data_IF_893348878782
#
_entry.id   IF_893348878782
#
_cell.length_a   1.000
_cell.length_b   1.000
_cell.length_c   1.000
_cell.angle_alpha   90.00
_cell.angle_beta   90.00
_cell.angle_gamma   90.00
#
_symmetry.space_group_name_H-M   'P 1'
#
loop_
_entity.id
_entity.type
_entity.pdbx_description
1 polymer ?
#
# COMPACT_ATOMS: atom_id res chain seq x y z
N UNK A 1 12.41 -18.57 -3.05
CA UNK A 1 13.12 -19.78 -3.09
C UNK A 1 11.60 -20.47 -3.95
N UNK A 2 11.93 -21.63 -4.58
CA UNK A 2 10.75 -22.48 -5.62
C UNK A 2 10.99 -23.68 -4.12
N UNK A 3 10.37 -24.11 -3.74
CA UNK A 3 9.80 -25.22 -2.91
C UNK A 3 9.33 -26.84 -3.61
N UNK A 4 8.49 -26.87 -4.56
CA UNK A 4 7.93 -27.13 -5.54
C UNK A 4 7.72 -26.48 -6.63
N UNK A 5 8.21 -27.10 -7.85
CA UNK A 5 8.22 -26.45 -9.76
C UNK A 5 8.11 -27.91 -10.61
N UNK A 6 7.20 -27.71 -10.96
CA UNK A 6 6.78 -28.42 -12.80
C UNK A 6 6.49 -26.61 -13.34
N UNK A 7 6.10 -26.98 -14.82
CA UNK A 7 5.70 -26.32 -16.16
C UNK A 7 3.74 -25.96 -15.40
N UNK A 8 3.60 -26.83 -14.55
CA UNK A 8 2.59 -27.04 -14.41
C UNK A 8 1.71 -26.78 -12.47
N UNK A 9 2.43 -26.96 -11.75
CA UNK A 9 2.59 -26.73 -10.56
C UNK A 9 3.65 -26.21 -10.22
N UNK A 10 3.60 -25.22 -8.73
CA UNK A 10 4.56 -23.99 -8.21
C UNK A 10 4.21 -23.73 -6.82
N UNK A 11 5.10 -24.61 -6.12
CA UNK A 11 4.90 -23.68 -4.34
C UNK A 11 6.08 -23.13 -4.41
N UNK A 12 6.42 -21.44 -3.91
CA UNK A 12 7.40 -20.43 -3.77
C UNK A 12 7.17 -20.04 -2.48
N UNK A 13 8.49 -19.90 -1.57
CA UNK A 13 8.52 -19.48 -0.61
C UNK A 13 9.32 -18.38 -0.46
N UNK A 14 9.01 -17.21 -0.52
CA UNK A 14 9.29 -15.91 -0.43
C UNK A 14 9.60 -15.26 1.28
N UNK A 15 10.41 -13.71 1.03
CA UNK A 15 10.08 -13.44 2.28
C UNK A 15 11.45 -11.99 2.14
N UNK A 16 11.37 -11.06 3.15
CA UNK A 16 11.99 -10.15 3.33
C UNK A 16 12.30 -10.18 4.97
N UNK A 17 13.52 -9.88 5.43
CA UNK A 17 13.86 -9.87 7.07
C UNK A 17 14.27 -7.84 6.36
N UNK A 18 13.75 -7.15 7.06
CA UNK A 18 14.59 -5.62 7.65
C UNK A 18 14.65 -5.54 9.11
N UNK A 19 16.48 -4.75 9.30
CA UNK A 19 16.95 -4.73 10.39
C UNK A 19 16.89 -3.12 10.28
N UNK A 20 16.19 -2.07 11.12
CA UNK A 20 16.28 -0.64 10.61
C UNK A 20 16.22 0.20 12.03
N UNK A 21 16.54 1.16 11.86
CA UNK A 21 16.15 2.65 12.99
C UNK A 21 15.76 3.48 12.93
N UNK A 22 14.80 3.85 13.25
CA UNK A 22 14.59 5.28 13.33
C UNK A 22 14.76 6.09 14.40
N UNK A 23 15.51 7.16 14.12
CA UNK A 23 16.17 8.12 15.01
C UNK A 23 15.66 9.64 14.69
N UNK A 24 14.90 10.06 15.46
CA UNK A 24 13.95 11.54 15.77
C UNK A 24 13.93 11.89 17.02
N UNK A 25 13.72 13.57 16.78
CA UNK A 25 13.38 14.05 17.91
C UNK A 25 12.49 13.46 18.93
N UNK A 26 11.57 12.92 18.88
CA UNK A 26 10.09 12.43 19.66
C UNK A 26 10.45 11.15 20.32
N UNK A 27 10.84 10.81 21.38
CA UNK A 27 10.85 9.48 21.63
C UNK A 27 9.80 8.33 21.19
N UNK A 28 8.53 8.58 20.49
CA UNK A 28 7.86 8.20 19.75
C UNK A 28 8.51 7.24 18.34
N UNK A 29 9.31 7.87 17.88
CA UNK A 29 9.90 7.95 16.48
C UNK A 29 11.37 7.62 16.03
N UNK A 30 11.98 7.72 17.49
CA UNK A 30 12.98 6.81 18.09
C UNK A 30 13.26 5.03 18.11
N UNK A 31 13.92 3.96 17.90
CA UNK A 31 13.80 3.09 18.28
C UNK A 31 14.05 2.11 17.21
N UNK A 32 14.03 0.60 17.47
CA UNK A 32 13.58 -0.36 16.35
C UNK A 32 12.93 -0.31 15.75
N UNK A 33 12.56 -0.56 14.08
CA UNK A 33 11.43 -0.56 13.37
C UNK A 33 11.37 -2.06 12.77
N UNK A 34 12.55 -3.04 13.64
CA UNK A 34 12.72 -4.03 12.39
C UNK A 34 11.93 -5.06 12.55
N UNK A 35 11.30 -5.45 11.10
CA UNK A 35 10.51 -6.91 11.17
C UNK A 35 10.51 -7.93 9.43
N UNK A 36 10.34 -8.97 9.37
CA UNK A 36 9.95 -10.01 8.60
C UNK A 36 8.78 -9.82 8.18
N UNK A 37 8.72 -10.22 7.05
CA UNK A 37 7.17 -10.75 6.56
C UNK A 37 8.14 -11.43 5.39
N UNK A 38 6.65 -12.34 5.41
CA UNK A 38 7.16 -14.09 4.60
C UNK A 38 5.98 -14.46 4.13
N UNK A 39 5.84 -15.05 3.08
CA UNK A 39 4.45 -16.15 2.22
C UNK A 39 4.78 -16.70 1.44
N UNK A 40 3.93 -17.85 1.41
CA UNK A 40 3.39 -19.06 0.36
C UNK A 40 2.38 -18.72 -0.85
N UNK A 41 3.17 -18.67 -1.95
CA UNK A 41 2.16 -18.80 -3.11
C UNK A 41 2.31 -20.18 -3.77
N UNK A 42 1.36 -20.78 -4.03
CA UNK A 42 0.86 -22.01 -4.48
C UNK A 42 -0.09 -21.59 -6.08
N UNK A 43 0.52 -22.61 -7.14
CA UNK A 43 -0.19 -22.22 -8.56
C UNK A 43 -0.18 -23.92 -8.55
N UNK A 44 -1.57 -24.10 -9.69
CA UNK A 44 -1.70 -25.42 -9.51
C UNK A 44 -2.77 -25.58 -11.10
N UNK A 45 -1.91 -26.16 -11.93
CA UNK A 45 -3.49 -26.95 -12.97
C UNK A 45 -4.27 -27.57 -12.54
N UNK A 46 -5.76 -26.90 -12.80
CA UNK A 46 -6.74 -27.30 -12.87
C UNK A 46 -7.39 -28.11 -14.11
N UNK A 47 -7.25 -27.30 -14.89
CA UNK A 47 -7.82 -27.84 -16.64
C UNK A 47 -6.98 -27.06 -17.32
N UNK A 48 -7.20 -27.31 -18.59
CA UNK A 48 -7.02 -26.56 -19.73
C UNK A 48 -6.97 -24.65 -19.86
N UNK A 49 -5.89 -24.34 -19.57
CA UNK A 49 -5.93 -23.07 -19.78
C UNK A 49 -6.26 -22.27 -18.65
N UNK A 50 -6.66 -23.18 -17.40
CA UNK A 50 -6.94 -22.92 -15.86
C UNK A 50 -6.33 -23.09 -14.67
N UNK A 51 -5.50 -22.28 -13.83
CA UNK A 51 -4.91 -23.05 -12.80
C UNK A 51 -5.42 -21.61 -11.66
N UNK A 52 -5.60 -22.60 -10.28
CA UNK A 52 -6.24 -22.08 -8.69
C UNK A 52 -4.61 -21.80 -8.49
N UNK A 53 -4.68 -21.11 -7.90
CA UNK A 53 -4.10 -20.35 -7.19
C UNK A 53 -4.20 -20.01 -5.49
N UNK A 54 -2.77 -19.73 -4.33
CA UNK A 54 -3.72 -19.44 -3.30
C UNK A 54 -2.22 -18.55 -2.48
N UNK A 55 -2.70 -17.87 -2.18
CA UNK A 55 -1.12 -16.74 -1.26
C UNK A 55 -1.79 -16.17 0.28
N UNK A 56 -0.63 -16.54 1.12
CA UNK A 56 -0.83 -16.35 2.08
C UNK A 56 0.91 -15.35 2.45
N UNK A 57 0.75 -14.54 3.34
CA UNK A 57 1.94 -13.45 4.06
C UNK A 57 1.52 -13.27 5.41
N UNK A 58 2.50 -13.25 5.91
CA UNK A 58 2.32 -12.78 7.42
C UNK A 58 3.64 -11.91 7.53
N UNK A 59 3.62 -11.07 8.64
CA UNK A 59 4.41 -10.05 9.12
C UNK A 59 4.85 -10.30 10.52
N UNK A 60 6.36 -10.62 10.82
CA UNK A 60 6.82 -10.28 12.55
C UNK A 60 7.48 -9.25 12.47
N UNK A 61 7.01 -8.38 13.73
CA UNK A 61 7.75 -7.51 14.05
C UNK A 61 8.47 -7.63 15.01
N UNK A 62 10.40 -6.99 15.48
CA UNK A 62 11.22 -8.10 16.44
C UNK A 62 11.07 -6.82 17.83
N UNK A 63 10.56 -5.84 17.66
CA UNK A 63 10.54 -5.16 18.59
C UNK A 63 8.87 -5.04 19.34
N UNK A 64 7.59 -5.90 18.80
CA UNK A 64 6.36 -5.75 19.43
C UNK A 64 5.80 -6.45 18.75
N UNK A 65 5.83 -8.24 19.53
CA UNK A 65 5.23 -9.07 19.02
C UNK A 65 3.69 -8.90 18.75
N UNK A 66 2.68 -7.77 19.47
CA UNK A 66 1.65 -7.84 19.10
C UNK A 66 1.10 -6.64 17.77
N UNK A 67 2.25 -6.52 17.28
CA UNK A 67 2.03 -6.19 16.01
C UNK A 67 2.47 -7.42 15.04
N UNK A 68 2.21 -8.82 15.51
CA UNK A 68 2.72 -9.49 14.43
C UNK A 68 0.89 -10.13 13.74
N UNK A 69 1.04 -10.23 12.00
CA UNK A 69 -0.70 -10.31 11.65
C UNK A 69 -0.40 -10.80 10.20
N UNK A 70 -1.47 -11.30 9.73
CA UNK A 70 -1.60 -11.70 8.30
C UNK A 70 -1.71 -10.32 7.60
N UNK A 71 -1.29 -10.47 6.56
CA UNK A 71 -0.56 -9.35 5.81
C UNK A 71 -1.95 -9.52 4.38
N UNK A 72 -1.51 -10.77 3.94
CA UNK A 72 -2.70 -11.02 2.49
C UNK A 72 -2.87 -12.70 3.23
N UNK A 73 -3.96 -13.27 2.54
CA UNK A 73 -4.55 -14.61 2.51
C UNK A 73 -5.91 -14.68 1.76
N UNK A 74 -5.72 -15.33 0.30
CA UNK A 74 -6.83 -15.24 -0.53
C UNK A 74 -6.04 -16.12 -1.36
N UNK A 75 -7.67 -16.76 -1.93
CA UNK A 75 -7.70 -18.28 -3.19
C UNK A 75 -8.17 -17.83 -4.12
N UNK A 76 -7.96 -18.02 -5.54
CA UNK A 76 -8.62 -17.63 -6.70
C UNK A 76 -8.09 -18.90 -7.92
N UNK A 77 -8.75 -18.42 -9.22
CA UNK A 77 -8.28 -19.13 -10.11
C UNK A 77 -8.40 -18.32 -11.15
N UNK A 78 -7.27 -18.57 -12.26
CA UNK A 78 -6.61 -17.58 -13.28
C UNK A 78 -6.64 -18.63 -14.59
N UNK A 79 -6.89 -17.40 -15.50
CA UNK A 79 -7.15 -18.09 -16.86
C UNK A 79 -6.35 -17.14 -18.01
N UNK A 80 -5.40 -17.40 -18.82
CA UNK A 80 -5.03 -16.09 -19.73
C UNK A 80 -6.10 -15.55 -20.35
N UNK A 81 -6.91 -15.69 -20.74
CA UNK A 81 -7.94 -15.27 -21.21
C UNK A 81 -8.63 -14.21 -20.41
N UNK A 82 -9.33 -14.82 -19.50
CA UNK A 82 -10.07 -13.95 -18.92
C UNK A 82 -9.80 -13.09 -17.84
N UNK A 83 -8.65 -13.74 -17.01
CA UNK A 83 -7.74 -12.64 -16.26
C UNK A 83 -7.76 -13.85 -14.90
N UNK A 84 -7.85 -13.31 -13.79
CA UNK A 84 -7.97 -13.98 -12.55
C UNK A 84 -9.75 -13.40 -11.65
N UNK A 85 -9.62 -14.57 -11.02
CA UNK A 85 -10.54 -14.14 -9.63
C UNK A 85 -10.16 -14.52 -8.74
N UNK A 86 -9.92 -13.80 -7.39
CA UNK A 86 -9.81 -14.50 -6.37
C UNK A 86 -10.55 -13.64 -5.35
N UNK A 87 -11.12 -14.49 -3.79
CA UNK A 87 -11.30 -14.01 -2.57
C UNK A 87 -10.74 -13.98 -1.29
N UNK A 88 -10.62 -13.34 -0.68
CA UNK A 88 -9.61 -13.35 0.51
C UNK A 88 -9.28 -12.21 1.12
N UNK A 89 -8.56 -11.83 1.89
CA UNK A 89 -7.87 -10.47 2.68
C UNK A 89 -6.71 -10.62 1.24
N UNK A 90 -7.17 -9.28 0.60
CA UNK A 90 -6.18 -8.96 -0.59
C UNK A 90 -5.73 -7.71 -0.42
N UNK A 91 -5.05 -6.73 -1.52
CA UNK A 91 -4.80 -5.55 -1.86
C UNK A 91 -6.24 -5.10 -2.24
N UNK A 92 -6.60 -3.53 -1.59
CA UNK A 92 -7.18 -3.11 -2.26
C UNK A 92 -6.95 -2.52 -3.56
N UNK A 93 -8.15 -2.07 -4.57
CA UNK A 93 -7.80 -1.50 -6.34
C UNK A 93 -6.70 -0.19 -5.94
N UNK A 94 -7.06 0.41 -4.90
CA UNK A 94 -6.53 1.88 -4.70
C UNK A 94 -4.70 1.64 -4.20
N UNK A 95 -4.46 0.32 -3.95
CA UNK A 95 -2.79 0.37 -3.54
C UNK A 95 -2.49 0.23 -5.21
N UNK A 96 -3.17 -0.42 -6.24
CA UNK A 96 -2.98 -0.13 -7.72
C UNK A 96 -2.31 0.91 -7.95
N UNK A 97 -2.60 2.58 -7.35
CA UNK A 97 -2.15 3.61 -7.60
C UNK A 97 -0.88 4.06 -6.31
N UNK A 98 -1.42 3.83 -5.04
CA UNK A 98 -0.55 4.00 -4.15
C UNK A 98 0.60 3.39 -4.35
N UNK A 99 0.80 2.49 -4.90
CA UNK A 99 1.83 1.23 -4.97
C UNK A 99 2.61 2.48 -5.76
N UNK A 100 2.74 2.86 -6.03
CA UNK A 100 3.57 3.40 -7.35
C UNK A 100 4.64 4.94 -6.19
N UNK A 101 3.92 5.56 -5.15
CA UNK A 101 4.98 5.88 -4.05
C UNK A 101 5.94 4.70 -3.30
N UNK A 102 4.60 3.74 -2.80
CA UNK A 102 5.48 2.60 -1.57
C UNK A 102 6.46 1.77 -2.56
N UNK A 103 7.68 2.21 -2.60
CA UNK A 103 8.67 1.63 -3.15
C UNK A 103 10.23 1.56 -2.38
N UNK A 104 9.63 1.78 -0.96
CA UNK A 104 10.54 1.87 -0.08
C UNK A 104 11.92 0.80 -0.22
N UNK A 105 13.71 1.49 0.26
CA UNK A 105 13.03 1.30 1.65
C UNK A 105 12.72 2.89 2.45
N UNK A 106 12.00 4.04 1.40
CA UNK A 106 11.67 4.73 2.20
C UNK A 106 10.92 5.07 3.30
N UNK A 107 10.10 5.84 3.95
CA UNK A 107 9.29 6.16 5.27
C UNK A 107 7.88 5.43 4.78
N UNK A 108 7.36 5.31 5.68
CA UNK A 108 6.02 4.64 5.52
C UNK A 108 4.90 5.03 5.33
N UNK A 109 4.95 6.53 5.73
CA UNK A 109 3.68 7.46 5.87
C UNK A 109 3.33 7.91 5.00
N UNK A 110 3.12 6.79 3.83
CA UNK A 110 2.01 7.26 2.74
C UNK A 110 0.78 7.77 3.12
N UNK A 111 0.77 8.79 3.04
CA UNK A 111 -0.59 9.82 3.57
C UNK A 111 -1.88 8.95 3.46
N UNK A 112 -1.54 8.12 2.72
CA UNK A 112 -2.56 7.12 2.68
C UNK A 112 -3.09 5.68 2.71
N UNK A 113 -2.36 5.14 3.15
CA UNK A 113 -2.23 3.68 3.58
C UNK A 113 -2.95 3.97 5.06
N UNK A 114 -3.14 4.31 5.75
CA UNK A 114 -3.08 4.48 7.54
C UNK A 114 -4.44 3.18 7.10
N UNK A 115 -5.46 2.92 6.65
CA UNK A 115 -6.57 2.14 6.95
C UNK A 115 -5.82 0.78 5.80
N UNK A 116 -6.13 -0.40 6.63
CA UNK A 116 -6.33 -1.51 5.94
C UNK A 116 -7.67 -1.69 5.86
N UNK A 117 -8.32 -1.39 5.26
CA UNK A 117 -9.98 -1.08 4.90
C UNK A 117 -10.24 -0.49 3.47
N UNK A 118 -11.58 -1.04 3.55
CA UNK A 118 -12.29 -0.23 2.28
C UNK A 118 -11.92 -0.04 1.28
N UNK A 119 -10.79 -0.92 0.86
CA UNK A 119 -10.51 -1.07 -0.59
C UNK A 119 -9.09 -0.12 -0.81
N UNK A 120 -8.57 0.22 0.16
CA UNK A 120 -7.39 1.42 0.52
C UNK A 120 -5.67 0.49 0.30
N UNK A 121 -5.93 -0.26 1.53
CA UNK A 121 -4.64 -0.77 1.75
C UNK A 121 -4.99 -2.79 1.78
N UNK A 122 -4.83 -3.08 2.19
CA UNK A 122 -4.82 -4.67 2.26
C UNK A 122 -6.56 -4.65 3.29
N UNK A 123 -7.22 -5.14 2.62
CA UNK A 123 -8.19 -5.25 3.10
C UNK A 123 -8.84 -7.09 3.06
N UNK A 124 -10.15 -7.18 4.18
CA UNK A 124 -10.68 -8.65 4.34
C UNK A 124 -11.96 -8.40 3.33
N UNK A 125 -12.32 -9.94 3.27
CA UNK A 125 -13.48 -9.90 2.89
C UNK A 125 -13.76 -9.24 1.07
N UNK A 126 -12.78 -9.30 0.20
CA UNK A 126 -12.57 -8.79 -0.87
C UNK A 126 -12.84 -10.12 -1.72
N UNK A 127 -13.82 -9.96 -2.97
CA UNK A 127 -13.42 -10.64 -4.27
C UNK A 127 -13.13 -9.88 -5.63
N UNK A 128 -12.03 -10.04 -5.68
CA UNK A 128 -11.03 -9.38 -6.44
C UNK A 128 -11.29 -9.98 -8.32
N UNK A 129 -11.53 -9.27 -8.99
CA UNK A 129 -10.86 -9.59 -10.51
C UNK A 129 -10.16 -8.68 -11.20
N UNK A 130 -9.23 -9.39 -11.89
CA UNK A 130 -8.18 -8.50 -12.64
C UNK A 130 -7.69 -8.79 -13.86
N UNK A 131 -7.92 -8.45 -14.77
CA UNK A 131 -7.41 -8.54 -16.44
C UNK A 131 -6.86 -7.54 -17.16
N UNK A 132 -5.48 -8.29 -17.45
CA UNK A 132 -4.26 -7.43 -18.18
C UNK A 132 -4.78 -7.87 -19.41
N UNK A 133 -4.97 -7.11 -20.11
CA UNK A 133 -5.68 -6.60 -21.72
C UNK A 133 -4.14 -5.47 -23.03
N UNK A 134 -4.96 -5.53 -24.20
CA UNK A 134 -4.39 -5.12 -24.97
C UNK A 134 -5.48 -3.50 -25.18
N UNK A 135 -5.28 -2.32 -25.22
CA UNK A 135 -6.38 -1.71 -25.65
C UNK A 135 -5.25 -0.44 -26.38
N UNK A 136 -5.33 -0.41 -28.00
CA UNK A 136 -4.99 0.46 -28.86
C UNK A 136 -3.12 0.14 -28.96
N UNK A 137 -3.03 -1.58 -29.11
CA UNK A 137 -1.93 -1.70 -28.90
C UNK A 137 -0.66 -1.75 -27.87
N UNK A 138 -1.49 -0.86 -26.57
CA UNK A 138 -1.25 -0.89 -25.61
C UNK A 138 -1.36 -1.48 -24.59
N UNK A 139 -0.50 -1.79 -23.79
CA UNK A 139 -1.19 -2.65 -22.67
C UNK A 139 -1.66 -1.69 -21.10
N UNK A 140 -2.78 -2.44 -21.35
CA UNK A 140 -4.29 -1.90 -20.44
C UNK A 140 -4.28 -2.75 -19.55
N UNK A 141 -4.77 -3.07 -17.94
CA UNK A 141 -5.38 -3.51 -16.76
C UNK A 141 -6.31 -3.36 -16.14
N UNK A 142 -7.08 -3.68 -15.91
CA UNK A 142 -8.76 -3.69 -15.38
C UNK A 142 -8.80 -4.33 -13.96
N UNK A 143 -8.84 -3.87 -12.83
CA UNK A 143 -9.28 -4.46 -11.33
C UNK A 143 -10.45 -4.20 -11.23
N UNK A 144 -11.82 -4.89 -10.67
CA UNK A 144 -12.93 -4.63 -9.97
C UNK A 144 -12.48 -5.59 -8.76
N UNK A 145 -13.18 -4.59 -7.60
CA UNK A 145 -13.60 -5.30 -6.44
C UNK A 145 -15.25 -5.02 -5.80
N UNK A 146 -15.30 -6.10 -5.02
CA UNK A 146 -16.26 -6.18 -4.42
C UNK A 146 -15.97 -6.44 -2.72
N UNK A 147 -16.15 -5.68 -1.57
CA UNK A 147 -16.45 -6.03 -0.72
C UNK A 147 -17.29 -6.23 0.25
N UNK A 148 -17.16 -8.01 0.77
CA UNK A 148 -18.62 -8.27 1.62
C UNK A 148 -18.71 -7.27 3.02
N UNK A 149 -19.97 -6.86 3.38
CA UNK A 149 -19.86 -6.41 4.24
C UNK A 149 -19.29 -7.32 5.79
N UNK A 150 -18.94 -6.69 7.07
CA UNK A 150 -18.25 -7.48 7.92
C UNK A 150 -18.77 -6.29 9.20
N UNK A 151 -19.49 -7.18 10.21
CA UNK A 151 -20.24 -6.63 10.77
C UNK A 151 -20.02 -7.14 12.55
N UNK A 152 -18.78 -8.12 12.34
CA UNK A 152 -18.72 -9.06 13.66
C UNK A 152 -18.38 -8.16 14.75
N UNK A 153 -18.87 -8.15 15.69
CA UNK A 153 -19.31 -7.20 17.04
C UNK A 153 -17.94 -7.95 18.14
N UNK A 154 -17.03 -8.82 17.65
CA UNK A 154 -16.21 -9.43 18.42
C UNK A 154 -14.94 -8.00 18.23
N UNK A 155 -15.11 -7.57 16.63
CA UNK A 155 -13.89 -6.78 16.01
C UNK A 155 -13.86 -5.55 16.51
N UNK A 156 -12.97 -4.67 16.51
CA UNK A 156 -13.00 -3.28 16.31
C UNK A 156 -13.41 -2.60 15.62
N UNK A 157 -14.50 -1.37 16.33
CA UNK A 157 -15.14 -0.26 15.32
C UNK A 157 -14.26 -0.48 13.74
N UNK A 158 -12.82 -0.37 13.75
CA UNK A 158 -11.81 0.23 12.18
C UNK A 158 -11.94 -1.20 11.58
N UNK A 159 -11.88 -2.41 12.26
CA UNK A 159 -11.48 -3.54 11.59
C UNK A 159 -13.37 -4.18 10.90
N UNK A 160 -14.09 -3.40 10.92
CA UNK A 160 -15.51 -3.42 10.67
C UNK A 160 -15.58 -2.87 8.92
N UNK A 161 -16.54 -3.33 8.02
CA UNK A 161 -17.05 -2.71 7.04
C UNK A 161 -18.36 -2.98 6.62
N UNK A 162 -19.30 -2.64 5.60
CA UNK A 162 -20.44 -2.57 5.23
C UNK A 162 -19.71 -3.23 3.97
N UNK A 163 -20.86 -2.99 3.24
CA UNK A 163 -20.21 -3.16 1.46
C UNK A 163 -19.86 -2.49 0.85
N UNK A 164 -19.04 -2.49 -0.20
CA UNK A 164 -17.99 -1.51 -0.89
C UNK A 164 -18.06 -2.32 -2.50
N UNK A 165 -17.56 -1.53 -3.22
CA UNK A 165 -17.47 -1.43 -4.56
C UNK A 165 -15.87 -0.75 -4.88
N UNK A 166 -14.82 -1.19 -5.64
CA UNK A 166 -14.13 -0.48 -5.76
C UNK A 166 -13.64 -1.21 -7.29
N UNK A 167 -13.01 -0.14 -8.37
CA UNK A 167 -12.05 -0.50 -9.41
C UNK A 167 -11.14 0.09 -9.40
N UNK A 168 -9.62 -0.44 -10.29
CA UNK A 168 -8.42 0.60 -10.50
C UNK A 168 -8.39 0.17 -12.55
N UNK A 169 -7.80 0.98 -13.13
CA UNK A 169 -7.93 0.80 -14.82
C UNK A 169 -6.09 1.44 -14.81
N UNK A 170 -5.19 0.88 -15.70
CA UNK A 170 -4.18 1.37 -15.78
C UNK A 170 -4.04 1.33 -17.79
N UNK A 171 -3.40 2.42 -17.66
CA UNK A 171 -2.83 2.35 -19.35
C UNK A 171 -1.48 2.98 -19.64
N UNK A 172 -0.36 2.11 -20.36
CA UNK A 172 0.65 2.07 -20.60
C UNK A 172 0.45 3.50 -21.90
N UNK A 173 0.64 4.95 -21.60
CA UNK A 173 0.53 5.59 -22.75
C UNK A 173 2.20 5.09 -23.43
N UNK A 174 3.60 4.64 -23.00
CA UNK A 174 4.65 4.65 -23.83
C UNK A 174 5.14 3.15 -23.23
N UNK A 175 6.00 2.57 -23.70
CA UNK A 175 6.76 1.45 -22.92
C UNK A 175 7.32 1.46 -21.59
N UNK A 176 7.21 3.11 -21.19
CA UNK A 176 8.10 3.61 -19.94
C UNK A 176 7.18 4.65 -19.23
N UNK A 177 5.94 4.60 -19.80
CA UNK A 177 5.15 6.18 -19.21
C UNK A 177 3.66 5.39 -19.44
N UNK A 178 2.78 5.23 -17.63
CA UNK A 178 1.63 4.55 -17.21
C UNK A 178 0.59 5.57 -16.67
N UNK A 179 -0.37 5.61 -17.16
CA UNK A 179 -1.24 6.36 -15.97
C UNK A 179 -1.96 5.68 -15.11
N UNK A 180 -2.95 5.60 -14.18
CA UNK A 180 -3.24 4.59 -13.17
C UNK A 180 -4.21 5.22 -12.57
N UNK A 181 -5.46 5.18 -12.47
CA UNK A 181 -6.81 5.58 -11.47
C UNK A 181 -7.62 4.23 -11.17
N UNK A 182 -8.09 4.64 -9.98
CA UNK A 182 -8.41 3.88 -8.74
C UNK A 182 -9.75 4.68 -8.04
N UNK A 183 -10.85 4.10 -7.61
CA UNK A 183 -12.03 4.89 -6.92
C UNK A 183 -12.62 3.81 -6.49
N UNK A 184 -13.00 3.86 -4.89
CA UNK A 184 -13.79 2.79 -4.64
C UNK A 184 -14.83 3.59 -3.20
N UNK A 185 -16.02 2.98 -3.33
CA UNK A 185 -17.20 3.53 -2.43
C UNK A 185 -17.68 2.56 -1.56
N UNK A 186 -17.85 2.57 -0.18
CA UNK A 186 -17.51 1.82 1.15
C UNK A 186 -18.85 2.19 2.02
N UNK A 187 -19.48 1.16 2.03
CA UNK A 187 -20.78 1.57 3.26
C UNK A 187 -19.51 1.33 4.50
N UNK A 188 -20.41 2.28 5.77
CA UNK A 188 -19.82 1.62 6.72
C UNK A 188 -20.65 1.10 7.72
N UNK A 189 -20.84 0.05 9.17
CA UNK A 189 -21.33 -0.51 9.78
C UNK A 189 -22.20 0.63 10.90
N UNK A 190 -23.52 0.29 11.39
CA UNK A 190 -23.81 1.55 12.34
C UNK A 190 -22.98 1.89 13.57
N UNK A 191 -21.96 0.30 14.06
CA UNK A 191 -21.08 0.64 14.97
C UNK A 191 -19.82 1.53 14.52
N UNK A 192 -19.80 1.31 13.99
CA UNK A 192 -18.68 2.45 12.66
C UNK A 192 -19.23 3.91 13.23
N UNK A 193 -20.22 3.95 12.75
CA UNK A 193 -21.09 4.93 13.13
C UNK A 193 -20.96 6.02 14.57
N UNK A 194 -21.91 4.77 15.09
CA UNK A 194 -21.55 5.12 16.53
C UNK A 194 -20.19 5.50 17.18
N UNK A 195 -19.38 4.61 17.21
CA UNK A 195 -18.09 4.57 18.05
C UNK A 195 -16.88 4.79 17.17
N UNK A 196 -16.81 5.34 15.78
CA UNK A 196 -15.61 5.66 15.68
C UNK A 196 -15.85 6.89 14.95
N UNK A 197 -17.23 7.70 14.17
CA UNK A 197 -17.28 8.78 13.77
C UNK A 197 -17.23 9.20 12.58
N UNK A 198 -17.94 7.58 11.81
CA UNK A 198 -17.48 7.36 10.19
C UNK A 198 -19.09 7.66 9.56
N UNK A 199 -18.94 8.48 8.44
CA UNK A 199 -20.41 8.61 7.90
C UNK A 199 -20.91 7.49 7.55
N UNK A 200 -21.98 7.10 6.81
CA UNK A 200 -22.72 6.60 6.27
C UNK A 200 -21.73 5.69 5.04
N UNK A 201 -21.12 6.28 4.54
CA UNK A 201 -20.67 6.02 3.07
C UNK A 201 -19.13 6.87 3.05
N UNK A 202 -18.18 5.83 2.65
CA UNK A 202 -16.41 6.16 2.44
C UNK A 202 -16.59 6.27 0.81
N UNK A 203 -16.21 7.39 0.47
CA UNK A 203 -15.74 7.19 -1.65
C UNK A 203 -14.13 7.89 -0.91
N UNK A 204 -13.29 6.93 -2.08
CA UNK A 204 -12.14 7.17 -2.49
C UNK A 204 -12.00 7.20 -3.91
N UNK A 205 -11.04 8.29 -3.92
CA UNK A 205 -10.51 8.76 -5.69
C UNK A 205 -8.83 8.74 -5.58
N UNK A 206 -8.31 8.22 -6.37
CA UNK A 206 -6.37 7.86 -6.42
C UNK A 206 -6.23 8.09 -7.84
N UNK A 207 -5.48 8.36 -8.30
CA UNK A 207 -4.89 8.59 -9.58
C UNK A 207 -3.31 8.74 -9.51
N UNK A 208 -2.59 8.40 -10.51
CA UNK A 208 -1.06 8.41 -10.39
C UNK A 208 -0.96 8.30 -11.41
N UNK A 209 0.71 8.77 -12.10
CA UNK A 209 1.56 8.73 -12.96
C UNK A 209 3.14 8.03 -12.65
N UNK A 210 3.17 6.96 -13.36
CA UNK A 210 4.54 6.47 -13.73
C UNK A 210 5.44 6.85 -14.85
N UNK A 211 6.62 7.48 -14.25
CA UNK A 211 7.63 6.87 -15.54
C UNK A 211 8.62 5.98 -15.03
N UNK A 212 8.93 4.89 -15.73
CA UNK A 212 10.18 4.10 -15.22
C UNK A 212 11.14 3.39 -16.27
N UNK A 213 12.10 3.93 -16.44
CA UNK A 213 13.31 3.51 -17.61
C UNK A 213 14.06 2.63 -16.47
N UNK A 214 14.94 1.91 -17.46
CA UNK A 214 16.39 1.58 -16.71
C UNK A 214 16.80 2.43 -15.93
N UNK A 215 17.02 3.21 -15.68
CA UNK A 215 17.80 4.28 -14.75
C UNK A 215 16.80 4.80 -13.89
N UNK A 216 15.92 5.32 -14.01
CA UNK A 216 14.87 6.96 -13.69
C UNK A 216 13.18 5.93 -13.19
N UNK A 217 13.11 6.02 -11.90
CA UNK A 217 11.94 5.81 -11.69
C UNK A 217 11.05 7.51 -11.04
N UNK A 218 10.05 7.62 -11.78
CA UNK A 218 9.25 8.61 -11.47
C UNK A 218 8.04 8.47 -11.03
N UNK A 219 7.38 8.79 -10.04
CA UNK A 219 5.84 9.06 -10.02
C UNK A 219 5.74 9.78 -9.28
N UNK A 220 4.52 10.03 -9.31
CA UNK A 220 2.94 11.24 -8.60
C UNK A 220 1.92 10.28 -8.43
N UNK A 221 1.18 10.52 -7.29
CA UNK A 221 -0.13 9.91 -6.68
C UNK A 221 -0.68 11.46 -6.42
N UNK A 222 -1.87 11.39 -6.38
CA UNK A 222 -2.76 11.96 -5.98
C UNK A 222 -4.23 10.76 -5.40
N UNK A 223 -4.58 11.42 -4.27
CA UNK A 223 -5.65 10.89 -3.33
C UNK A 223 -6.47 11.74 -3.14
N UNK A 224 -7.90 11.42 -3.49
CA UNK A 224 -9.08 12.02 -2.30
C UNK A 224 -10.07 10.99 -1.52
N UNK A 225 -10.35 11.69 -0.61
CA UNK A 225 -11.36 10.63 0.49
C UNK A 225 -12.59 11.10 1.01
N UNK A 226 -13.51 10.84 0.74
CA UNK A 226 -14.58 11.87 1.94
C UNK A 226 -14.82 10.15 3.24
N UNK A 227 -14.88 10.81 4.20
CA UNK A 227 -15.56 10.48 5.26
C UNK A 227 -14.41 9.36 6.08
N UNK A 228 -12.86 9.05 5.61
CA UNK A 228 -12.52 8.46 5.97
C UNK A 228 -11.27 8.79 6.42
N UNK A 229 -10.47 9.72 7.38
CA UNK A 229 -9.27 10.09 7.80
C UNK A 229 -8.29 9.31 8.70
N UNK A 230 -7.25 9.57 8.83
CA UNK A 230 -5.67 8.88 9.84
C UNK A 230 -6.88 8.70 10.94
N UNK A 231 -6.32 6.98 11.24
CA UNK A 231 -6.48 6.79 12.52
C UNK A 231 -6.38 7.40 13.77
N UNK A 232 -5.46 8.13 13.98
CA UNK A 232 -4.49 8.88 15.00
C UNK A 232 -5.85 10.32 15.42
N UNK A 233 -6.89 10.09 14.78
CA UNK A 233 -7.68 11.17 14.90
C UNK A 233 -9.58 10.35 15.53
N UNK A 234 -9.63 11.44 16.30
CA UNK A 234 -11.13 10.61 17.12
C UNK A 234 -12.44 10.82 16.31
N UNK A 235 -12.22 11.76 15.17
CA UNK A 235 -13.15 12.11 14.51
C UNK A 235 -12.90 11.54 12.75
N UNK A 236 -13.46 10.67 12.09
CA UNK A 236 -13.10 10.68 10.71
C UNK A 236 -13.98 10.80 10.03
N UNK A 237 -14.54 12.19 10.33
CA UNK A 237 -15.71 12.76 9.36
C UNK A 237 -14.64 13.98 8.55
N UNK A 238 -15.13 14.65 7.09
CA UNK A 238 -14.97 15.53 6.76
C UNK A 238 -13.84 14.44 5.15
N UNK A 239 -13.23 15.34 4.69
CA UNK A 239 -12.22 14.93 3.22
C UNK A 239 -11.29 15.20 3.51
N UNK A 240 -10.29 14.39 2.97
CA UNK A 240 -8.47 14.54 3.12
C UNK A 240 -8.09 14.12 1.18
N UNK A 241 -7.26 14.87 1.47
CA UNK A 241 -6.54 15.19 -0.13
C UNK A 241 -5.16 14.67 0.19
N UNK A 242 -4.52 13.91 -0.55
CA UNK A 242 -3.04 13.42 -0.59
C UNK A 242 -2.07 13.62 -1.50
N UNK A 243 -1.09 14.14 -1.84
CA UNK A 243 -0.03 14.58 -2.79
C UNK A 243 1.19 13.86 -2.31
N UNK A 244 2.06 12.67 -2.84
CA UNK A 244 2.65 11.88 -3.10
C UNK A 244 3.39 12.21 -4.62
N UNK A 245 4.57 12.42 -4.53
CA UNK A 245 5.41 12.17 -4.97
C UNK A 245 7.39 11.14 -5.17
N UNK A 246 7.78 10.48 -5.56
CA UNK A 246 8.96 9.68 -5.65
C UNK A 246 9.86 9.86 -7.36
N UNK A 247 10.94 10.10 -6.63
CA UNK A 247 11.85 9.83 -7.58
C UNK A 247 13.01 9.25 -7.26
N UNK A 248 13.84 8.14 -8.11
CA UNK A 248 14.83 7.50 -8.19
C UNK A 248 15.62 6.84 -8.65
N UNK A 249 17.04 7.71 -8.60
CA UNK A 249 18.18 7.48 -9.92
C UNK A 249 18.78 6.40 -9.65
N UNK A 250 19.01 5.57 -10.94
CA UNK A 250 20.24 4.01 -10.85
C UNK A 250 21.27 5.37 -11.63
N UNK A 251 22.28 5.28 -10.57
CA UNK A 251 23.54 6.15 -10.38
C UNK A 251 24.59 5.37 -10.74
N UNK A 252 24.38 4.28 -9.83
CA UNK A 252 25.46 3.29 -10.16
C UNK A 252 24.62 1.53 -10.25
N UNK A 253 24.87 0.64 -10.69
CA UNK A 253 24.58 -0.65 -10.76
C UNK A 253 24.44 -0.59 -8.75
N UNK A 254 25.12 -0.10 -8.19
CA UNK A 254 25.03 -0.58 -6.67
C UNK A 254 24.53 0.93 -6.07
N UNK A 255 24.19 2.18 -6.15
CA UNK A 255 24.33 3.32 -6.00
C UNK A 255 22.47 3.60 -6.61
N UNK A 256 21.66 3.71 -5.42
CA UNK A 256 20.29 4.44 -6.14
C UNK A 256 19.82 5.91 -5.16
N UNK A 257 20.73 6.96 -5.50
CA UNK A 257 19.64 8.13 -4.28
C UNK A 257 18.25 8.25 -4.99
N UNK A 258 17.57 9.18 -4.35
CA UNK A 258 16.00 9.01 -3.68
C UNK A 258 15.99 10.52 -3.14
N UNK A 259 14.33 11.26 -3.83
CA UNK A 259 13.69 11.83 -3.26
C UNK A 259 12.69 12.11 -3.47
N UNK A 260 11.75 12.13 -1.99
CA UNK A 260 10.38 11.88 -2.15
C UNK A 260 9.44 13.09 -1.29
N UNK A 261 7.89 13.25 -1.46
CA UNK A 261 7.64 14.50 -0.63
C UNK A 261 6.16 13.58 -0.75
N UNK A 262 5.82 14.16 0.60
CA UNK A 262 4.70 13.76 0.98
C UNK A 262 3.57 14.70 1.88
N UNK A 263 2.24 14.86 1.28
CA UNK A 263 1.45 15.77 2.06
C UNK A 263 0.13 15.07 2.46
N UNK A 264 -0.57 15.66 3.56
CA UNK A 264 -2.16 15.15 3.39
C UNK A 264 -2.74 15.83 3.87
N UNK A 265 -3.76 16.81 3.88
CA UNK A 265 -4.46 18.11 4.28
C UNK A 265 -5.76 16.97 4.50
N UNK A 266 -6.36 17.83 5.72
CA UNK A 266 -7.64 17.42 6.00
C UNK A 266 -8.32 18.50 6.10
N UNK A 267 -9.53 18.36 5.29
CA UNK A 267 -10.64 19.50 5.45
C UNK A 267 -11.81 18.94 6.59
N UNK A 268 -11.96 19.91 6.62
CA UNK A 268 -13.21 20.26 8.08
C UNK A 268 -14.00 21.04 8.26
N UNK A 269 -14.84 21.30 8.44
CA UNK A 269 -15.98 22.81 8.81
C UNK A 269 -15.58 23.78 7.66
N UNK A 270 -14.57 23.38 6.63
CA UNK A 270 -14.33 24.63 5.49
C UNK A 270 -12.57 24.94 6.09
N UNK A 271 -11.96 24.69 7.03
CA UNK A 271 -11.04 24.61 7.56
C UNK A 271 -9.72 23.65 6.84
N UNK A 272 -8.61 23.86 6.61
CA UNK A 272 -7.87 22.98 6.45
C UNK A 272 -6.54 22.55 7.06
N UNK A 273 -5.98 21.14 7.66
CA UNK A 273 -5.32 21.01 8.35
C UNK A 273 -4.31 19.87 7.94
N UNK A 274 -2.80 20.54 7.35
CA UNK A 274 -2.11 19.25 7.21
C UNK A 274 -1.66 18.57 7.92
N UNK A 275 -2.29 17.01 7.86
CA UNK A 275 -1.67 16.16 8.86
C UNK A 275 -0.35 15.39 8.67
N UNK A 276 0.20 15.62 7.25
CA UNK A 276 1.72 14.95 7.06
C UNK A 276 1.77 16.19 5.87
N UNK A 277 3.20 16.73 6.43
CA UNK A 277 3.98 17.82 5.46
C UNK A 277 5.15 17.34 5.30
N UNK A 278 5.88 16.80 4.36
CA UNK A 278 7.67 16.06 4.59
C UNK A 278 8.18 15.79 3.32
N UNK A 279 9.54 16.34 3.10
CA UNK A 279 10.35 16.13 2.18
C UNK A 279 10.85 14.79 2.65
N UNK A 280 11.91 13.61 1.79
CA UNK A 280 12.66 12.63 2.39
C UNK A 280 13.80 12.64 1.18
N UNK A 281 15.02 12.54 1.76
CA UNK A 281 16.53 12.31 0.89
C UNK A 281 17.02 11.29 1.07
N UNK A 282 17.07 10.08 0.52
CA UNK A 282 17.67 8.97 0.90
C UNK A 282 18.70 8.28 -0.45
N UNK A 283 19.75 7.91 0.41
CA UNK A 283 20.28 6.99 -0.66
C UNK A 283 19.99 5.38 -0.25
N UNK A 284 20.37 4.39 -1.30
CA UNK A 284 20.63 2.99 -1.33
C UNK A 284 21.46 2.30 -1.97
N UNK A 285 21.92 1.39 -1.20
CA UNK A 285 22.81 0.67 -1.45
C UNK A 285 22.72 -0.48 -1.79
N UNK A 286 22.99 -1.17 -3.35
CA UNK A 286 22.69 -2.07 -3.71
C UNK A 286 23.57 -3.44 -3.51
N UNK A 287 23.65 -3.89 -2.81
CA UNK A 287 25.49 -4.77 -2.60
C UNK A 287 24.83 -6.15 -3.04
N UNK A 288 23.82 -6.78 -3.45
CA UNK A 288 23.78 -7.84 -4.61
C UNK A 288 22.12 -7.44 -5.01
N UNK A 289 21.49 -8.88 -5.55
CA UNK A 289 20.40 -8.62 -6.06
C UNK A 289 19.15 -8.34 -4.80
N UNK A 290 19.91 -9.01 -3.87
CA UNK A 290 18.75 -9.53 -2.43
C UNK A 290 19.27 -9.16 -1.01
N UNK A 291 20.33 -7.81 -1.40
CA UNK A 291 20.27 -7.49 -0.06
C UNK A 291 20.84 -5.82 -0.39
N UNK A 292 20.43 -5.12 0.49
CA UNK A 292 20.73 -3.29 0.41
C UNK A 292 20.49 -2.65 1.48
N UNK A 293 21.93 -1.91 2.06
CA UNK A 293 21.52 -0.99 2.78
C UNK A 293 21.45 0.27 2.15
N UNK A 294 20.25 1.52 3.43
CA UNK A 294 19.81 2.45 3.02
C UNK A 294 19.94 3.20 4.31
N UNK A 295 20.03 4.80 3.86
CA UNK A 295 19.83 5.54 5.07
C UNK A 295 18.70 6.63 4.35
N UNK A 296 17.62 7.29 4.75
CA UNK A 296 16.80 8.34 4.37
C UNK A 296 16.95 9.10 5.53
N UNK A 297 16.41 10.40 5.24
CA UNK A 297 16.91 11.31 6.21
C UNK A 297 14.91 12.16 5.79
N UNK A 298 13.85 12.13 6.76
CA UNK A 298 12.89 13.23 6.42
C UNK A 298 12.93 14.75 6.92
N UNK A 299 12.41 15.64 6.42
CA UNK A 299 12.25 16.75 6.84
C UNK A 299 10.87 17.50 6.68
N UNK A 300 10.53 17.47 7.99
CA UNK A 300 8.87 17.65 8.76
C UNK A 300 9.11 18.82 8.44
N UNK A 301 7.88 19.68 7.20
CA UNK A 301 7.18 20.79 7.13
C UNK A 301 6.40 21.35 7.82
N UNK A 302 5.66 20.56 9.28
CA UNK A 302 4.45 20.29 9.65
C UNK A 302 5.17 20.98 11.10
N UNK A 303 3.85 22.29 11.50
CA UNK A 303 3.71 23.46 12.57
C UNK A 303 4.14 22.22 13.82
N UNK A 304 4.90 22.74 15.07
CA UNK A 304 5.14 22.41 16.00
C UNK A 304 3.91 22.38 17.17
N UNK A 305 2.94 23.26 16.57
CA UNK A 305 2.07 23.66 17.11
C UNK A 305 0.49 22.33 17.33
N UNK A 306 0.80 21.72 16.33
CA UNK A 306 -0.58 20.86 16.81
C UNK A 306 -0.54 19.91 17.65
N UNK A 307 -1.66 19.60 17.99
CA UNK A 307 -1.80 18.36 19.35
C UNK A 307 -2.10 17.15 18.23
N UNK A 308 -1.04 16.60 19.11
CA UNK A 308 -1.01 14.84 17.54
C UNK A 308 -0.29 14.78 16.45
N UNK A 309 0.11 15.28 16.11
CA UNK A 309 0.64 15.52 14.94
C UNK A 309 2.40 15.50 14.87
N UNK A 310 3.08 14.73 14.69
CA UNK A 310 4.65 14.56 14.61
C UNK A 310 5.43 15.42 13.86
N UNK A 311 5.87 16.41 14.24
CA UNK A 311 6.25 17.72 13.54
C UNK A 311 8.19 17.91 13.29
N UNK A 312 8.47 16.35 14.52
CA UNK A 312 9.67 16.25 14.14
C UNK A 312 10.59 15.03 12.35
N UNK A 313 11.81 15.87 12.77
CA UNK A 313 12.78 15.50 11.28
C UNK A 313 13.20 14.11 11.86
N UNK A 314 13.06 13.15 11.25
CA UNK A 314 13.68 11.76 10.81
C UNK A 314 14.66 10.97 10.47
N UNK A 315 15.68 10.46 10.89
CA UNK A 315 16.61 9.67 9.91
C UNK A 315 16.26 8.31 10.34
N UNK A 316 15.71 7.12 8.84
CA UNK A 316 15.74 6.03 8.69
C UNK A 316 17.31 5.14 8.31
N UNK A 317 17.34 4.22 8.76
CA UNK A 317 18.66 3.32 8.79
C UNK A 317 18.25 2.45 8.60
N UNK A 318 18.76 1.45 7.67
CA UNK A 318 18.62 -0.11 7.73
C UNK A 318 19.53 -0.71 6.53
N UNK A 319 19.27 -2.57 6.69
CA UNK A 319 19.45 -3.33 5.82
C UNK A 319 18.19 -4.24 5.58
N UNK A 320 17.90 -4.64 4.48
CA UNK A 320 17.31 -5.27 3.75
C UNK A 320 17.87 -7.23 3.05
N UNK A 321 17.39 -7.40 3.59
CA UNK A 321 17.68 -9.06 3.11
C UNK A 321 16.33 -9.33 2.34
N UNK A 322 16.23 -9.68 0.86
CA UNK A 322 15.51 -10.97 0.49
C UNK A 322 15.44 -12.27 -0.04
N UNK A 323 14.96 -13.27 -0.38
CA UNK A 323 14.95 -14.33 -0.92
C UNK A 323 13.68 -14.83 -1.61
#
# INVERSE_FOLDING_TARGET
VSLTGSQQNSLNFYGTIIARRYSGQNARDDGDRSYLYFGLMGKKKIAPRWRAYAHWEYTVSFADATRNSTRLAYIGVQNATFGSLDIGRNWGVLYDVTALTDRSPLFREMAYNYIDNFMRGRARNLLTYRRPFSLFQRRAALALQYQFKDGDDRQTPGKQNGNGFGLSFRYALTPTLSLIAAASASQTTQRQQRAAGYRRRIDTLAEGVLYASKKIYLAAVFTQSDNAISPQQTANRGSASSYEALAKYRLTDHIQPNIGYTRLIQTRAGRNMDLLNYEELGVTWLLNSNMQVFINYEFNNLSQHMPGVDASDKLDMGISYHW
#
